data_IF_180323598689
#
_entry.id   IF_180323598689
#
_cell.length_a   1.000
_cell.length_b   1.000
_cell.length_c   1.000
_cell.angle_alpha   90.00
_cell.angle_beta   90.00
_cell.angle_gamma   90.00
#
_symmetry.space_group_name_H-M   'P 1'
#
loop_
_entity.id
_entity.type
_entity.pdbx_description
1 polymer ?
#
# COMPACT_ATOMS: atom_id res chain seq x y z
N UNK A 1 -3.99 -1.42 3.40
CA UNK A 1 -3.31 -0.54 2.65
C UNK A 1 -2.33 0.17 3.11
N UNK A 2 -2.09 1.79 2.32
CA UNK A 2 -0.57 1.95 1.89
C UNK A 2 -0.71 3.75 2.22
N UNK A 3 0.16 4.35 2.83
CA UNK A 3 0.21 5.93 2.70
C UNK A 3 -0.34 6.64 1.35
N UNK A 4 0.42 5.98 0.02
CA UNK A 4 0.18 6.62 -1.20
C UNK A 4 -1.47 6.44 -1.26
N UNK A 5 -2.06 5.67 -0.81
CA UNK A 5 -3.65 5.70 -0.97
C UNK A 5 -4.31 6.22 -0.22
N UNK A 6 -3.42 7.55 0.75
CA UNK A 6 -4.31 8.10 1.69
C UNK A 6 -4.29 9.71 0.88
N UNK A 7 -5.16 10.31 -0.01
CA UNK A 7 -5.08 11.04 -0.75
C UNK A 7 -5.71 12.60 0.07
N UNK A 8 -4.47 13.35 0.32
CA UNK A 8 -5.29 14.80 0.85
C UNK A 8 -5.85 15.95 0.23
N UNK A 9 -6.73 16.40 0.13
CA UNK A 9 -7.59 17.86 -0.60
C UNK A 9 -6.24 18.63 -0.33
N UNK A 10 -5.50 19.54 -1.10
CA UNK A 10 -4.85 20.48 -0.88
C UNK A 10 -5.18 22.08 -0.56
N UNK A 11 -6.86 21.97 -0.59
CA UNK A 11 -7.51 23.31 -0.03
C UNK A 11 -7.68 23.22 1.30
N UNK A 12 -8.30 21.87 1.63
CA UNK A 12 -9.72 21.59 2.74
C UNK A 12 -8.72 21.16 3.76
N UNK A 13 -7.44 20.21 3.35
CA UNK A 13 -7.03 18.97 4.08
C UNK A 13 -7.94 18.23 4.51
N UNK A 14 -9.06 17.64 3.87
CA UNK A 14 -9.60 16.43 4.09
C UNK A 14 -8.92 14.99 3.50
N UNK A 15 -8.77 14.56 4.44
CA UNK A 15 -8.07 12.90 4.12
C UNK A 15 -9.60 12.23 3.47
N UNK A 16 -8.83 11.58 2.13
CA UNK A 16 -9.63 10.42 1.40
C UNK A 16 -8.95 9.22 1.10
N UNK A 17 -9.39 7.73 1.33
CA UNK A 17 -8.97 6.71 0.68
C UNK A 17 -9.10 6.78 -0.56
N UNK A 18 -8.19 6.23 -0.87
CA UNK A 18 -8.46 5.83 -2.95
C UNK A 18 -7.65 4.50 -2.68
N UNK A 19 -7.99 3.45 -4.03
CA UNK A 19 -7.52 2.46 -4.01
C UNK A 19 -7.86 1.61 -3.68
N UNK A 20 -9.29 1.06 -4.01
CA UNK A 20 -10.19 -0.16 -3.67
C UNK A 20 -9.67 -1.46 -4.68
N UNK A 21 -9.00 -1.50 -5.83
CA UNK A 21 -8.93 -2.42 -6.67
C UNK A 21 -8.91 -3.89 -5.79
N UNK A 22 -8.31 -3.72 -4.51
CA UNK A 22 -8.22 -5.70 -3.84
C UNK A 22 -9.12 -5.51 -2.94
N UNK A 23 -10.27 -4.15 -2.88
CA UNK A 23 -11.00 -4.42 -1.87
C UNK A 23 -12.47 -5.57 -2.02
N UNK A 24 -12.60 -6.47 -0.94
CA UNK A 24 -13.59 -7.51 -0.89
C UNK A 24 -14.53 -7.60 -0.19
N UNK A 25 -15.67 -8.16 -0.51
CA UNK A 25 -17.03 -8.49 0.36
C UNK A 25 -16.82 -9.28 0.93
N UNK A 26 -17.13 -9.12 2.50
CA UNK A 26 -16.67 -9.84 3.62
C UNK A 26 -17.86 -11.05 3.36
N UNK A 27 -16.98 -12.17 3.42
CA UNK A 27 -17.53 -13.98 3.60
C UNK A 27 -17.84 -14.18 2.31
N UNK A 28 -16.96 -13.81 1.02
CA UNK A 28 -16.88 -14.35 -0.50
C UNK A 28 -16.35 -15.33 0.10
N UNK A 29 -16.78 -17.05 -0.16
CA UNK A 29 -15.67 -18.29 0.52
C UNK A 29 -16.03 -18.52 -1.49
N UNK A 30 -14.87 -17.78 -1.92
CA UNK A 30 -13.96 -19.25 -2.45
C UNK A 30 -12.86 -18.71 -3.70
N UNK A 31 -12.28 -17.82 -3.49
CA UNK A 31 -10.95 -17.00 -4.11
C UNK A 31 -10.12 -16.61 -3.58
N UNK A 32 -9.26 -17.24 -3.65
CA UNK A 32 -7.44 -17.31 -2.90
C UNK A 32 -7.41 -15.72 -2.86
N UNK A 33 -7.42 -14.86 -2.14
CA UNK A 33 -6.97 -13.86 -2.11
C UNK A 33 -5.19 -13.35 -2.58
N UNK A 34 -4.96 -13.08 -4.05
CA UNK A 34 -3.44 -12.73 -4.38
C UNK A 34 -2.78 -12.00 -3.45
N UNK A 35 -1.40 -12.84 -2.97
CA UNK A 35 -0.79 -12.35 -1.96
C UNK A 35 0.48 -11.43 -2.73
N UNK A 36 0.48 -11.19 -3.68
CA UNK A 36 1.90 -10.49 -4.88
C UNK A 36 1.60 -9.39 -5.83
N UNK A 37 1.12 -8.17 -5.84
CA UNK A 37 1.85 -7.13 -6.67
C UNK A 37 1.01 -5.77 -5.52
N UNK A 38 1.98 -5.98 -4.40
CA UNK A 38 1.74 -4.64 -3.61
C UNK A 38 2.78 -4.40 -2.78
N UNK A 39 3.38 -2.63 -2.20
CA UNK A 39 4.49 -2.83 -1.03
C UNK A 39 3.91 -3.32 0.17
N UNK A 40 4.93 -4.60 0.49
CA UNK A 40 4.66 -5.49 1.82
C UNK A 40 4.46 -5.08 2.91
N UNK A 41 5.48 -3.73 3.17
CA UNK A 41 5.81 -3.14 4.41
C UNK A 41 4.85 -2.98 4.90
N UNK A 42 3.09 -3.11 4.94
CA UNK A 42 2.22 -2.85 5.32
C UNK A 42 1.26 -3.92 5.42
N UNK A 43 1.73 -4.83 5.23
CA UNK A 43 0.75 -6.24 4.99
C UNK A 43 1.12 -7.08 6.80
N UNK A 44 -0.23 -7.45 7.10
CA UNK A 44 -0.40 -7.99 8.38
C UNK A 44 0.50 -9.49 8.66
N UNK A 45 1.14 -9.91 9.54
CA UNK A 45 1.73 -11.02 9.98
C UNK A 45 0.86 -12.43 9.52
N UNK A 46 -0.05 -12.51 9.89
CA UNK A 46 -1.19 -13.54 9.11
C UNK A 46 -1.20 -13.66 7.80
N UNK A 47 -1.33 -12.31 7.09
CA UNK A 47 -1.26 -12.72 5.68
C UNK A 47 0.47 -13.13 4.87
N UNK A 48 1.40 -12.52 5.60
CA UNK A 48 2.51 -13.05 5.77
C UNK A 48 3.03 -14.58 6.03
N UNK A 49 2.02 -15.23 6.60
CA UNK A 49 1.77 -16.87 6.92
C UNK A 49 1.19 -17.38 6.07
N UNK A 50 0.75 -16.72 4.83
CA UNK A 50 -0.35 -17.79 4.11
C UNK A 50 -1.58 -17.70 4.68
N UNK A 51 -2.88 -17.49 5.58
CA UNK A 51 -3.91 -17.19 6.22
C UNK A 51 -4.57 -16.52 5.12
N UNK A 52 -5.45 -18.04 5.09
CA UNK A 52 -6.47 -17.81 3.60
C UNK A 52 -7.52 -17.18 4.39
N UNK A 53 -8.25 -17.03 5.30
CA UNK A 53 -9.42 -16.60 6.26
C UNK A 53 -8.78 -15.07 7.42
N UNK A 54 -9.33 -14.42 6.79
CA UNK A 54 -8.56 -13.25 7.55
C UNK A 54 -9.56 -11.75 7.57
N UNK A 55 -9.71 -11.00 8.74
CA UNK A 55 -10.81 -9.77 8.87
C UNK A 55 -10.38 -8.40 8.58
N UNK A 56 -11.32 -7.50 8.55
CA UNK A 56 -11.05 -5.91 8.68
C UNK A 56 -9.73 -5.74 9.88
N UNK A 57 -9.45 -6.74 10.27
CA UNK A 57 -7.90 -7.10 11.03
C UNK A 57 -6.81 -6.74 10.68
N UNK A 58 -6.63 -7.07 8.67
CA UNK A 58 -5.38 -6.73 8.43
C UNK A 58 -5.30 -5.10 7.99
N UNK A 59 -6.70 -4.97 8.07
CA UNK A 59 -6.02 -2.90 6.93
C UNK A 59 -5.90 -2.34 8.53
N UNK A 60 -6.33 -2.66 10.02
CA UNK A 60 -5.98 -2.15 11.30
C UNK A 60 -4.23 -2.24 11.48
N UNK A 61 -3.90 -3.61 10.78
CA UNK A 61 -2.58 -3.79 11.02
C UNK A 61 -2.17 -2.74 10.20
N UNK A 62 -2.40 -2.63 8.86
CA UNK A 62 -1.77 -1.66 7.77
C UNK A 62 -1.45 0.13 8.40
N UNK A 63 -2.82 -0.10 9.13
CA UNK A 63 -3.23 1.75 9.79
C UNK A 63 -1.93 1.72 10.89
N UNK A 64 -1.88 0.69 12.10
CA UNK A 64 -0.60 0.88 12.70
C UNK A 64 0.38 1.35 11.94
N UNK A 65 0.83 0.32 10.83
CA UNK A 65 2.48 0.77 10.17
C UNK A 65 2.59 2.03 9.65
N UNK A 66 1.14 2.96 9.23
CA UNK A 66 1.22 3.89 8.65
C UNK A 66 1.32 4.89 9.79
N UNK A 67 0.64 4.63 10.92
CA UNK A 67 0.56 5.70 11.94
C UNK A 67 2.08 5.72 12.86
N UNK A 68 3.10 4.35 12.79
CA UNK A 68 4.19 4.16 13.06
C UNK A 68 4.91 5.04 12.11
N UNK A 69 4.69 5.16 10.60
CA UNK A 69 5.55 5.84 9.61
C UNK A 69 5.33 7.30 9.98
N UNK A 70 4.28 7.92 10.25
CA UNK A 70 3.82 9.20 10.23
C UNK A 70 4.57 9.69 11.45
N UNK A 71 4.64 9.29 13.08
CA UNK A 71 5.68 9.60 13.40
C UNK A 71 7.22 9.19 13.55
N UNK A 72 7.71 8.37 12.59
CA UNK A 72 9.20 7.98 12.12
C UNK A 72 9.65 9.02 10.71
N UNK A 73 8.76 8.73 10.51
CA UNK A 73 9.39 9.71 8.60
C UNK A 73 9.76 8.53 8.09
N UNK A 74 10.11 7.54 8.34
CA UNK A 74 10.39 6.66 7.49
C UNK A 74 9.26 4.76 7.39
N UNK A 75 9.40 4.46 6.90
CA UNK A 75 8.84 3.10 6.91
C UNK A 75 9.26 1.95 8.23
N UNK A 76 8.25 1.52 9.17
CA UNK A 76 8.63 1.13 10.24
C UNK A 76 9.26 -0.72 9.92
N UNK A 77 8.18 -1.12 9.04
CA UNK A 77 8.49 -2.53 8.41
C UNK A 77 9.23 -2.74 6.79
N UNK A 78 10.38 -2.30 6.95
CA UNK A 78 10.95 -2.16 5.03
C UNK A 78 11.71 -3.47 5.01
N UNK A 79 10.48 -4.80 4.66
CA UNK A 79 10.86 -5.88 4.10
C UNK A 79 10.77 -5.71 2.77
N UNK A 80 11.89 -6.47 2.30
CA UNK A 80 12.49 -6.90 0.37
C UNK A 80 11.54 -8.49 0.09
N UNK A 81 11.42 -9.75 1.38
CA UNK A 81 10.42 -10.39 0.88
C UNK A 81 9.45 -10.63 2.53
N UNK A 82 8.50 -11.82 2.24
CA UNK A 82 7.78 -11.98 2.89
C UNK A 82 8.15 -12.68 4.22
N UNK A 83 9.51 -13.26 4.34
CA UNK A 83 10.94 -13.72 5.20
C UNK A 83 11.25 -12.63 5.66
N UNK A 84 11.85 -11.42 5.23
CA UNK A 84 12.60 -10.71 5.49
C UNK A 84 11.70 -9.12 6.49
N UNK A 85 10.53 -9.68 5.88
CA UNK A 85 9.02 -8.51 6.45
C UNK A 85 8.82 -8.99 7.74
N UNK A 86 8.90 -10.31 7.74
CA UNK A 86 8.52 -11.20 9.17
C UNK A 86 9.40 -10.98 10.10
N UNK A 87 10.86 -11.27 9.38
CA UNK A 87 12.10 -10.66 10.05
C UNK A 87 12.25 -9.69 10.73
N UNK A 88 11.51 -8.74 10.41
CA UNK A 88 11.74 -7.56 10.92
C UNK A 88 10.55 -6.55 12.14
N UNK A 89 9.59 -7.76 11.24
CA UNK A 89 8.13 -7.21 12.25
C UNK A 89 8.52 -8.14 13.97
N UNK A 90 9.10 -9.25 13.82
CA UNK A 90 9.80 -9.68 14.94
C UNK A 90 10.80 -9.15 15.69
N UNK A 91 11.92 -8.84 15.28
CA UNK A 91 13.14 -7.87 15.72
C UNK A 91 12.44 -6.53 16.26
N UNK A 92 11.30 -5.85 15.70
CA UNK A 92 11.02 -4.54 16.27
C UNK A 92 9.74 -4.46 17.39
N UNK A 93 8.67 -5.46 17.16
CA UNK A 93 8.15 -6.02 18.17
C UNK A 93 8.23 -6.96 19.51
N UNK A 94 9.47 -7.70 19.30
CA UNK A 94 9.21 -9.56 19.65
C UNK A 94 8.76 -10.18 19.29
N UNK A 95 9.57 -11.52 19.11
CA UNK A 95 8.52 -13.02 18.97
C UNK A 95 7.20 -13.21 19.94
N UNK A 96 6.02 -13.04 19.19
CA UNK A 96 5.21 -13.46 19.89
C UNK A 96 4.89 -15.10 20.97
N UNK A 97 4.34 -14.69 21.70
CA UNK A 97 4.42 -16.13 22.54
C UNK A 97 3.22 -16.86 22.42
N UNK A 98 2.63 -17.57 22.93
CA UNK A 98 1.79 -18.79 22.56
C UNK A 98 0.25 -18.10 23.29
N UNK A 99 0.65 -17.34 24.23
CA UNK A 99 -0.79 -16.52 25.06
C UNK A 99 -1.04 -15.32 24.04
N UNK A 100 0.07 -14.83 23.43
CA UNK A 100 -0.48 -13.47 22.40
C UNK A 100 -0.79 -14.27 20.92
N UNK A 101 -0.68 -15.39 20.63
CA UNK A 101 -1.21 -16.23 19.57
C UNK A 101 -1.00 -17.40 19.36
N UNK A 102 -2.18 -17.85 19.94
CA UNK A 102 -2.24 -19.36 20.42
C UNK A 102 -2.06 -20.23 18.71
N UNK A 103 -3.14 -19.62 17.86
CA UNK A 103 -3.05 -21.24 16.46
C UNK A 103 -2.19 -20.23 15.76
N UNK A 104 -1.13 -19.61 15.95
CA UNK A 104 -0.06 -18.84 14.90
C UNK A 104 1.10 -20.05 14.01
N UNK A 105 1.16 -21.27 14.95
CA UNK A 105 1.57 -22.73 14.13
C UNK A 105 0.90 -22.93 13.21
N UNK A 106 -0.33 -23.14 13.32
CA UNK A 106 -1.60 -23.54 12.38
C UNK A 106 -1.58 -23.08 10.71
N UNK A 107 -0.87 -21.95 10.98
CA UNK A 107 -1.04 -20.78 9.44
C UNK A 107 0.09 -21.51 8.85
N UNK A 108 -0.93 -21.95 7.04
CA UNK A 108 -0.28 -22.70 5.95
C UNK A 108 1.22 -22.22 5.52
N UNK A 109 1.64 -21.36 5.65
CA UNK A 109 3.17 -20.45 5.51
C UNK A 109 3.78 -20.43 6.65
N UNK A 110 3.36 -21.12 8.26
CA UNK A 110 4.07 -20.64 9.16
C UNK A 110 5.92 -20.58 9.25
N UNK A 111 6.26 -19.70 9.53
CA UNK A 111 8.06 -19.91 9.59
C UNK A 111 8.26 -19.78 11.33
N UNK A 112 8.83 -20.80 11.63
CA UNK A 112 9.31 -20.46 13.26
C UNK A 112 10.14 -19.65 12.97
N UNK A 113 9.45 -18.27 14.20
CA UNK A 113 10.48 -16.95 14.57
C UNK A 113 11.93 -17.44 15.59
N UNK A 114 13.11 -17.35 15.09
CA UNK A 114 13.84 -16.92 16.75
C UNK A 114 13.60 -15.84 17.41
N UNK A 115 13.57 -16.73 18.49
CA UNK A 115 12.88 -15.99 19.64
C UNK A 115 13.54 -14.25 20.38
N UNK A 116 12.95 -13.42 19.76
CA UNK A 116 13.24 -12.11 20.11
C UNK A 116 12.97 -11.04 21.30
N UNK A 117 13.45 -10.33 21.96
CA UNK A 117 13.12 -9.81 23.24
C UNK A 117 11.71 -9.09 22.55
N UNK A 118 10.92 -8.64 23.16
CA UNK A 118 10.03 -6.73 23.28
C UNK A 118 10.82 -5.82 23.22
N UNK A 119 11.55 -5.29 22.48
CA UNK A 119 11.56 -3.89 21.98
C UNK A 119 10.61 -2.72 22.79
N UNK A 120 10.44 -2.00 23.99
CA UNK A 120 9.61 -1.02 24.20
C UNK A 120 9.58 -0.23 23.02
N UNK A 121 8.24 0.56 22.75
CA UNK A 121 7.69 1.41 21.20
C UNK A 121 8.33 2.48 21.73
N UNK A 122 8.38 2.88 23.23
CA UNK A 122 8.82 4.15 23.96
C UNK A 122 10.15 4.59 23.39
N UNK A 123 10.87 3.70 23.49
CA UNK A 123 12.83 3.53 22.84
C UNK A 123 11.98 4.36 22.04
N UNK A 124 11.91 3.56 20.26
CA UNK A 124 11.72 3.95 19.29
C UNK A 124 11.14 5.28 18.97
N UNK A 125 9.65 5.38 19.16
CA UNK A 125 8.90 6.20 19.37
C UNK A 125 9.08 7.45 20.73
N UNK A 126 10.23 8.19 20.63
CA UNK A 126 10.73 9.38 22.10
C UNK A 126 9.92 10.40 21.83
N UNK A 127 9.04 11.04 21.03
CA UNK A 127 8.14 12.08 20.58
C UNK A 127 6.81 11.82 20.99
N UNK A 128 6.39 10.83 20.97
CA UNK A 128 4.88 9.87 20.95
C UNK A 128 3.98 10.24 22.34
N UNK A 129 2.74 10.66 22.36
CA UNK A 129 2.34 10.46 23.81
C UNK A 129 2.28 9.07 24.50
N UNK A 130 2.03 8.89 25.65
CA UNK A 130 1.56 7.71 25.96
C UNK A 130 -0.04 6.62 25.39
N UNK A 131 -0.55 7.84 24.84
CA UNK A 131 -2.07 7.25 24.64
C UNK A 131 -1.66 6.52 22.85
N UNK A 132 -0.93 7.68 22.22
CA UNK A 132 -0.34 7.28 21.04
C UNK A 132 0.15 5.78 21.28
N UNK A 133 0.98 5.72 22.14
CA UNK A 133 1.64 4.30 21.86
C UNK A 133 0.85 3.11 22.64
N UNK A 134 0.10 3.15 23.09
CA UNK A 134 -1.42 2.69 23.95
C UNK A 134 -1.51 1.64 22.39
N UNK A 135 -2.40 3.03 21.73
CA UNK A 135 -3.33 3.16 20.76
C UNK A 135 -2.41 2.10 19.44
N UNK A 136 -0.99 2.58 19.04
CA UNK A 136 -0.07 1.69 18.45
C UNK A 136 0.32 0.27 19.08
N UNK A 137 0.20 0.07 19.96
CA UNK A 137 0.20 -1.66 20.65
C UNK A 137 -0.81 -2.10 20.29
N UNK A 138 -2.30 -1.66 20.20
CA UNK A 138 -3.25 -1.96 20.06
C UNK A 138 -3.58 -2.42 18.85
N UNK A 139 -3.11 -1.67 17.83
CA UNK A 139 -3.06 -1.79 16.31
C UNK A 139 -2.37 -3.01 15.66
N UNK A 140 -1.17 -2.94 16.42
CA UNK A 140 -0.27 -4.00 16.06
C UNK A 140 0.16 -5.27 16.97
N UNK A 141 -1.13 -5.69 17.57
CA UNK A 141 -1.02 -7.17 18.36
C UNK A 141 -1.14 -8.07 17.18
N UNK A 142 -0.39 -9.03 17.36
CA UNK A 142 -0.10 -10.01 16.42
C UNK A 142 -1.09 -11.15 16.55
N UNK A 143 -2.08 -11.52 16.89
CA UNK A 143 -3.05 -11.97 17.20
C UNK A 143 -4.60 -11.14 16.55
N UNK A 144 -4.79 -11.29 15.07
CA UNK A 144 -5.86 -10.45 14.35
C UNK A 144 -7.14 -10.58 15.41
N UNK A 145 -7.51 -11.72 16.24
CA UNK A 145 -8.28 -11.01 17.39
C UNK A 145 -8.56 -10.16 18.53
N UNK A 146 -6.91 -10.14 18.57
CA UNK A 146 -7.00 -8.71 19.85
C UNK A 146 -6.57 -7.71 19.46
N UNK A 147 -6.71 -7.73 17.66
CA UNK A 147 -6.36 -5.84 17.38
C UNK A 147 -8.05 -5.29 17.68
N UNK A 148 -7.40 -4.05 18.04
CA UNK A 148 -8.61 -3.14 18.12
C UNK A 148 -9.53 -2.70 16.64
N UNK A 149 -10.64 -2.66 16.87
CA UNK A 149 -11.76 -2.36 15.50
C UNK A 149 -11.13 -0.76 15.15
N UNK A 150 -11.60 -0.54 14.41
CA UNK A 150 -11.60 0.91 14.09
C UNK A 150 -12.48 2.09 14.42
N UNK A 151 -13.80 1.18 15.17
CA UNK A 151 -14.98 1.77 15.62
C UNK A 151 -14.17 1.75 17.07
N UNK A 152 -13.47 1.17 17.67
CA UNK A 152 -13.20 1.18 19.08
C UNK A 152 -12.11 1.93 19.16
N UNK A 153 -11.01 2.12 18.38
CA UNK A 153 -10.02 3.14 17.89
C UNK A 153 -10.38 4.23 17.85
N UNK A 154 -12.08 4.72 17.28
CA UNK A 154 -11.96 5.62 17.05
C UNK A 154 -12.30 6.47 18.62
N UNK A 155 -13.04 5.48 19.70
CA UNK A 155 -13.23 5.39 20.79
C UNK A 155 -12.43 5.91 21.50
N UNK A 156 -10.80 5.83 21.06
CA UNK A 156 -9.57 5.63 22.14
C UNK A 156 -9.51 6.76 22.44
N UNK A 157 -8.60 6.84 23.69
CA UNK A 157 -8.45 8.29 24.10
C UNK A 157 -7.47 9.75 23.64
N UNK A 158 -6.63 8.29 22.77
CA UNK A 158 -5.78 9.48 21.50
C UNK A 158 -6.44 10.19 20.88
N UNK A 159 -8.03 10.24 20.62
CA UNK A 159 -8.35 10.92 19.96
C UNK A 159 -9.52 11.77 20.43
N UNK A 160 -9.53 12.00 21.95
CA UNK A 160 -10.07 12.77 22.81
C UNK A 160 -9.15 13.65 23.79
N UNK A 161 -8.28 12.91 24.08
CA UNK A 161 -7.23 13.77 24.79
C UNK A 161 -6.35 15.19 24.65
N UNK A 162 -6.17 15.49 24.88
CA UNK A 162 -5.01 16.74 24.56
C UNK A 162 -3.82 16.21 23.82
N UNK A 163 -3.41 16.84 23.45
CA UNK A 163 -3.49 18.06 22.33
C UNK A 163 -4.80 17.40 21.26
N UNK A 164 -5.53 18.27 20.98
CA UNK A 164 -6.70 18.31 19.97
C UNK A 164 -5.89 18.38 18.62
N UNK A 165 -6.67 16.87 17.77
CA UNK A 165 -6.27 17.38 16.03
C UNK A 165 -6.18 18.85 15.69
N UNK A 166 -4.80 18.83 14.96
CA UNK A 166 -5.11 20.29 13.98
C UNK A 166 -6.16 20.78 13.04
N UNK A 167 -6.92 21.76 13.36
CA UNK A 167 -7.96 21.64 12.16
C UNK A 167 -7.17 21.55 10.98
N UNK A 168 -8.36 21.20 10.44
CA UNK A 168 -8.04 20.65 8.65
C UNK A 168 -7.51 21.66 7.58
N UNK A 169 -8.17 23.06 7.65
CA UNK A 169 -7.01 24.39 7.22
C UNK A 169 -6.09 24.33 7.73
N UNK A 170 -5.51 23.91 8.50
CA UNK A 170 -4.37 24.17 8.90
C UNK A 170 -2.84 22.97 9.30
N UNK A 171 -3.64 22.19 8.73
CA UNK A 171 -2.60 20.81 8.21
C UNK A 171 -1.44 21.29 7.12
N UNK A 172 -0.40 20.93 7.25
CA UNK A 172 0.91 21.25 6.68
C UNK A 172 0.63 20.99 4.86
N UNK A 173 0.81 22.04 3.99
CA UNK A 173 0.81 21.70 2.98
C UNK A 173 1.66 21.66 2.01
N UNK A 174 1.40 20.83 1.21
CA UNK A 174 2.70 20.22 0.34
C UNK A 174 2.93 21.90 -0.78
N UNK A 175 4.33 22.45 -0.89
CA UNK A 175 4.54 23.17 -1.44
C UNK A 175 5.10 23.16 -2.46
N UNK A 176 4.08 23.08 -3.88
CA UNK A 176 4.90 23.22 -4.83
C UNK A 176 6.34 23.80 -5.12
N UNK A 177 7.04 22.29 -5.88
CA UNK A 177 8.33 23.03 -5.96
C UNK A 177 8.11 24.47 -7.03
N UNK A 178 8.47 25.71 -6.55
CA UNK A 178 8.63 26.86 -7.66
C UNK A 178 9.53 26.73 -8.76
N UNK A 179 8.96 26.29 -9.79
CA UNK A 179 9.63 25.77 -10.97
C UNK A 179 9.82 27.53 -11.33
N UNK A 180 10.86 27.82 -11.23
CA UNK A 180 11.34 29.46 -11.60
C UNK A 180 11.01 29.56 -12.83
N UNK A 181 9.60 30.22 -13.21
CA UNK A 181 9.40 30.57 -14.21
C UNK A 181 10.74 31.28 -15.24
N UNK A 182 11.03 30.93 -16.20
CA UNK A 182 12.05 31.68 -17.01
C UNK A 182 11.50 33.01 -17.99
N UNK A 183 10.93 33.71 -17.13
CA UNK A 183 10.81 35.34 -17.15
C UNK A 183 11.67 35.40 -18.56
N UNK A 184 11.52 35.49 -19.48
CA UNK A 184 12.31 36.23 -20.68
C UNK A 184 13.40 37.44 -20.11
N UNK A 185 14.05 36.69 -20.53
CA UNK A 185 15.80 37.34 -20.61
C UNK A 185 16.00 37.59 -22.67
N UNK A 186 15.10 36.70 -23.11
CA UNK A 186 15.70 36.55 -24.78
C UNK A 186 15.41 38.21 -25.39
N UNK A 187 15.68 39.54 -24.95
CA UNK A 187 15.26 40.14 -25.38
C UNK A 187 16.65 41.43 -24.95
N UNK A 188 17.50 41.01 -24.70
CA UNK A 188 19.03 41.94 -24.06
C UNK A 188 20.13 41.22 -24.27
N UNK A 189 20.37 39.62 -25.56
CA UNK A 189 21.09 39.00 -25.76
C UNK A 189 21.60 38.68 -27.07
N UNK A 190 21.01 39.99 -27.99
CA UNK A 190 20.84 39.79 -29.50
C UNK A 190 21.60 41.10 -29.95
N UNK A 191 22.75 41.63 -29.34
CA UNK A 191 23.36 42.59 -30.30
C UNK A 191 24.42 41.82 -30.42
N UNK A 192 24.49 41.99 -31.96
CA UNK A 192 25.49 42.01 -32.99
C UNK A 192 26.90 41.50 -32.70
N UNK A 193 27.64 40.06 -32.76
CA UNK A 193 28.18 40.11 -33.77
C UNK A 193 28.42 38.16 -33.70
N UNK A 194 29.30 38.35 -34.74
CA UNK A 194 29.51 36.92 -35.53
C UNK A 194 29.99 35.41 -34.62
N UNK A 195 30.05 34.50 -35.22
CA UNK A 195 30.48 33.16 -34.83
C UNK A 195 30.10 32.52 -33.81
N UNK A 196 29.40 31.71 -33.46
CA UNK A 196 29.16 29.93 -33.36
C UNK A 196 28.95 28.98 -33.84
N UNK A 197 29.35 27.89 -34.33
CA UNK A 197 29.54 26.30 -34.77
C UNK A 197 28.11 25.59 -34.27
N UNK A 198 27.48 25.09 -35.62
CA UNK A 198 26.70 24.45 -35.12
C UNK A 198 26.84 23.21 -34.99
N UNK A 199 25.99 22.61 -33.72
CA UNK A 199 25.63 21.34 -33.51
C UNK A 199 24.21 20.91 -33.33
N UNK A 200 23.83 20.23 -33.98
CA UNK A 200 22.73 19.42 -34.25
C UNK A 200 22.61 18.39 -33.13
N UNK A 201 21.79 18.22 -32.50
CA UNK A 201 21.19 17.29 -31.61
C UNK A 201 19.95 16.57 -31.80
N UNK A 202 19.53 15.16 -31.83
CA UNK A 202 18.21 15.13 -32.88
C UNK A 202 16.79 14.67 -32.20
N UNK A 203 15.88 15.63 -32.60
CA UNK A 203 14.62 15.81 -32.61
C UNK A 203 13.99 14.29 -32.12
N UNK A 204 13.07 14.33 -30.71
CA UNK A 204 12.69 13.18 -30.19
C UNK A 204 10.95 14.19 -29.84
N UNK A 205 10.16 13.77 -30.97
CA UNK A 205 8.93 14.37 -30.90
C UNK A 205 8.34 13.59 -30.10
N UNK A 206 7.59 13.84 -29.03
CA UNK A 206 6.57 13.72 -27.80
C UNK A 206 4.89 14.13 -28.78
N UNK A 207 4.47 13.21 -28.81
CA UNK A 207 3.32 13.18 -29.21
C UNK A 207 2.33 13.49 -28.12
N UNK A 208 1.85 14.18 -26.99
CA UNK A 208 0.95 14.08 -26.44
C UNK A 208 -0.47 14.25 -26.84
N UNK A 209 -1.20 13.80 -26.80
CA UNK A 209 -2.78 13.87 -26.79
C UNK A 209 -3.67 14.39 -25.82
N UNK A 210 -3.85 15.57 -25.93
CA UNK A 210 -4.61 16.40 -24.59
C UNK A 210 -5.84 16.00 -24.83
N UNK A 211 -6.51 15.26 -23.63
CA UNK A 211 -7.81 15.16 -22.98
C UNK A 211 -8.34 16.35 -22.70
N UNK A 212 -9.13 16.40 -23.53
CA UNK A 212 -10.36 17.53 -23.14
C UNK A 212 -12.03 16.68 -22.14
N UNK A 213 -11.78 17.44 -21.10
CA UNK A 213 -12.96 17.12 -19.97
C UNK A 213 -14.53 17.71 -20.58
N UNK A 214 -14.67 18.55 -21.80
CA UNK A 214 -15.72 19.50 -21.43
C UNK A 214 -16.64 18.76 -22.53
N UNK A 215 -16.45 17.34 -23.62
CA UNK A 215 -17.37 16.93 -24.30
C UNK A 215 -18.84 16.21 -23.75
N UNK A 216 -19.73 16.92 -23.97
CA UNK A 216 -20.92 16.25 -23.47
C UNK A 216 -21.46 14.67 -23.91
N UNK A 217 -21.53 13.91 -22.89
CA UNK A 217 -21.86 12.71 -23.30
C UNK A 217 -23.16 12.22 -24.54
N UNK A 218 -22.69 11.23 -24.91
CA UNK A 218 -23.40 10.93 -25.88
C UNK A 218 -24.82 10.48 -25.45
N UNK A 219 -25.98 10.97 -25.94
CA UNK A 219 -27.31 10.37 -25.62
C UNK A 219 -27.30 9.15 -25.84
N UNK A 220 -27.65 7.93 -25.20
CA UNK A 220 -28.02 7.03 -25.31
C UNK A 220 -28.85 6.26 -26.59
N UNK A 221 -28.45 5.06 -27.78
CA UNK A 221 -28.63 3.95 -28.41
C UNK A 221 -28.99 2.65 -27.76
N UNK A 222 -29.77 2.14 -28.19
CA UNK A 222 -30.28 0.94 -27.46
C UNK A 222 -29.59 -0.66 -28.07
N UNK A 223 -29.38 -1.71 -26.55
CA UNK A 223 -29.03 -2.74 -26.86
C UNK A 223 -28.90 -3.49 -28.06
N UNK A 224 -27.47 -4.11 -27.86
CA UNK A 224 -27.90 -5.01 -29.33
C UNK A 224 -26.61 -5.96 -28.35
N UNK A 225 -27.21 -7.62 -27.60
CA UNK A 225 -26.75 -8.62 -27.05
C UNK A 225 -25.43 -8.96 -27.86
N UNK A 226 -24.41 -9.10 -27.70
CA UNK A 226 -23.44 -9.92 -27.77
C UNK A 226 -22.97 -10.92 -27.70
N UNK A 227 -23.78 -12.47 -28.19
CA UNK A 227 -23.19 -13.51 -27.68
C UNK A 227 -22.22 -13.92 -27.44
N UNK A 228 -21.42 -14.14 -26.80
CA UNK A 228 -19.93 -14.90 -26.68
C UNK A 228 -19.95 -16.30 -27.34
N UNK A 229 -19.07 -15.92 -28.34
CA UNK A 229 -18.64 -17.48 -29.14
C UNK A 229 -17.56 -18.31 -28.16
N UNK A 230 -16.97 -19.50 -28.35
CA UNK A 230 -16.98 -20.35 -27.46
C UNK A 230 -15.61 -20.39 -28.17
N UNK A 231 -14.39 -20.91 -27.16
CA UNK A 231 -13.19 -20.91 -27.69
C UNK A 231 -12.81 -22.12 -28.60
N UNK A 232 -12.28 -22.33 -29.35
CA UNK A 232 -12.08 -23.81 -30.23
C UNK A 232 -10.87 -24.91 -29.28
N UNK A 233 -11.63 -25.55 -29.27
CA UNK A 233 -10.75 -27.25 -28.67
C UNK A 233 -9.71 -27.72 -29.61
N UNK A 234 -8.63 -27.33 -28.31
CA UNK A 234 -7.45 -28.15 -29.03
C UNK A 234 -7.85 -29.93 -28.53
N UNK A 235 -7.70 -30.28 -29.63
CA UNK A 235 -7.22 -32.03 -29.82
C UNK A 235 -6.29 -32.65 -28.81
N UNK A 236 -6.92 -33.20 -27.82
CA UNK A 236 -5.57 -34.04 -27.57
C UNK A 236 -5.42 -35.31 -28.03
N UNK A 237 -3.88 -34.62 -28.22
CA UNK A 237 -3.08 -35.86 -29.69
C UNK A 237 -3.05 -36.88 -28.09
N UNK A 238 -3.27 -38.54 -28.68
CA UNK A 238 -2.91 -39.74 -28.42
C UNK A 238 -1.50 -39.84 -29.47
N UNK A 239 -0.54 -40.13 -28.90
CA UNK A 239 0.51 -40.84 -29.34
C UNK A 239 1.23 -41.06 -28.27
N UNK A 240 2.11 -42.23 -27.86
CA UNK A 240 2.48 -43.59 -28.29
C UNK A 240 3.24 -44.45 -27.71
N UNK A 241 3.60 -44.76 -26.23
CA UNK A 241 4.21 -45.07 -25.36
C UNK A 241 4.73 -46.94 -25.93
N UNK A 242 5.25 -47.21 -26.34
CA UNK A 242 5.73 -48.49 -27.17
C UNK A 242 6.52 -48.90 -25.53
N UNK A 243 6.49 -50.00 -25.42
CA UNK A 243 7.07 -50.90 -24.42
C UNK A 243 8.08 -51.98 -24.90
N UNK A 244 9.75 -51.71 -24.95
CA UNK A 244 10.20 -52.82 -25.36
C UNK A 244 10.58 -53.62 -24.20
N UNK A 245 10.41 -55.00 -24.17
CA UNK A 245 11.01 -55.89 -23.21
C UNK A 245 12.35 -56.54 -24.35
N UNK A 246 13.40 -56.38 -23.75
CA UNK A 246 14.19 -57.64 -24.16
C UNK A 246 15.72 -57.19 -22.63
N UNK A 247 15.85 -57.72 -22.21
CA UNK A 247 17.16 -58.34 -21.61
C UNK A 247 16.75 -59.08 -20.16
#
# INVERSE_FOLDING_TARGET
>A
MKPNNLLLNGETGELKIADFGLARDWGDPGRAMTSQVVTRWYRAPELLMGAKQYSYAVDIWSVGCIFAELMLRTPYFAGESDIDQLTKIFHALGTPTEQEWQNMGDLPEFVAPEPRPRVPLRQLFTAASNDALDLLGRMLKFDPNQRITAKDALFHPYFKNKPRPTPLGSLPKHKKPEIPTLKRRASSLFSDDSDVLLIEGPKVKKIARKLNFDDPLPSGESSQELVPTPPPRLRRGDSGYKSQQNA
#
